data_IF_493134736335
#
_entry.id   IF_493134736335
#
_cell.length_a   1.000
_cell.length_b   1.000
_cell.length_c   1.000
_cell.angle_alpha   90.00
_cell.angle_beta   90.00
_cell.angle_gamma   90.00
#
_symmetry.space_group_name_H-M   'P 1'
#
loop_
_entity.id
_entity.type
_entity.pdbx_description
1 polymer ?
#
# COMPACT_ATOMS: atom_id res chain seq x y z
N UNK A 1 10.23 2.71 -25.24
CA UNK A 1 9.27 2.98 -24.69
C UNK A 1 8.21 1.43 -24.91
N UNK A 2 7.84 1.89 -22.88
CA UNK A 2 7.48 0.53 -22.30
C UNK A 2 6.35 0.22 -23.14
N UNK A 3 6.23 -1.40 -22.94
CA UNK A 3 4.87 -2.07 -23.51
C UNK A 3 3.99 -1.68 -22.25
N UNK A 4 2.58 -2.28 -22.74
CA UNK A 4 1.63 -2.14 -21.49
C UNK A 4 2.11 -3.32 -20.69
N UNK A 5 2.42 -4.40 -20.77
CA UNK A 5 2.84 -5.12 -19.33
C UNK A 5 3.40 -4.53 -18.68
N UNK A 6 4.71 -3.81 -18.99
CA UNK A 6 6.03 -3.42 -18.48
C UNK A 6 5.19 -1.72 -17.66
N UNK A 7 4.75 -1.49 -18.31
CA UNK A 7 3.87 -0.27 -17.66
C UNK A 7 2.90 -0.43 -16.24
N UNK A 8 2.33 -1.64 -16.55
CA UNK A 8 0.58 -2.58 -15.60
C UNK A 8 2.35 -2.64 -14.39
N UNK A 9 3.70 -3.63 -14.47
CA UNK A 9 4.53 -3.99 -13.71
C UNK A 9 4.98 -2.83 -12.85
N UNK A 10 5.42 -1.79 -13.42
CA UNK A 10 6.15 -1.21 -12.57
C UNK A 10 5.25 0.10 -11.85
N UNK A 11 3.83 0.17 -12.38
CA UNK A 11 2.99 1.11 -11.99
C UNK A 11 2.80 0.58 -10.29
N UNK A 12 2.91 1.90 -9.02
CA UNK A 12 2.31 1.47 -8.05
C UNK A 12 1.00 1.04 -7.38
N UNK A 13 0.70 0.24 -6.68
CA UNK A 13 -0.79 -0.26 -6.60
C UNK A 13 -1.00 -0.33 -5.18
N UNK A 14 -2.32 -0.30 -5.11
CA UNK A 14 -2.83 -0.03 -3.33
C UNK A 14 -3.95 -0.64 -3.40
N UNK A 15 -4.85 -1.30 -2.59
CA UNK A 15 -5.67 -1.94 -2.18
C UNK A 15 -6.10 -1.65 -0.74
N UNK A 16 -7.21 -2.18 0.13
CA UNK A 16 -7.70 -2.21 1.53
C UNK A 16 -7.22 -3.82 1.62
N UNK A 17 -6.59 -4.27 2.35
CA UNK A 17 -5.71 -5.74 2.98
C UNK A 17 -6.53 -6.23 3.88
N UNK A 18 -7.01 -5.62 4.85
CA UNK A 18 -7.89 -6.36 5.51
C UNK A 18 -9.73 -6.41 5.36
N UNK A 19 -10.29 -7.56 5.89
CA UNK A 19 -11.71 -7.95 5.83
C UNK A 19 -12.55 -6.56 6.32
N UNK A 20 -13.66 -6.03 5.21
CA UNK A 20 -14.60 -4.83 5.41
C UNK A 20 -15.40 -5.50 6.32
N UNK A 21 -15.65 -4.34 7.34
CA UNK A 21 -16.31 -4.25 8.90
C UNK A 21 -16.09 -4.98 9.76
N UNK A 22 -14.71 -5.56 10.13
CA UNK A 22 -14.01 -6.19 10.89
C UNK A 22 -12.92 -5.94 11.82
N UNK A 23 -13.16 -5.45 13.40
CA UNK A 23 -12.39 -5.51 14.20
C UNK A 23 -11.97 -3.88 13.99
N UNK A 24 -10.75 -3.27 14.97
CA UNK A 24 -10.56 -2.00 15.31
C UNK A 24 -9.70 -1.37 14.52
N UNK A 25 -8.59 -2.00 13.31
CA UNK A 25 -7.43 -1.95 12.80
C UNK A 25 -8.12 -2.21 11.10
N UNK A 26 -7.80 -1.08 9.94
CA UNK A 26 -7.75 -1.45 8.89
C UNK A 26 -6.61 -1.24 8.37
N UNK A 27 -6.27 -1.93 7.34
CA UNK A 27 -4.76 -1.82 6.76
C UNK A 27 -4.88 -1.49 5.44
N UNK A 28 -4.33 -0.69 5.22
CA UNK A 28 -4.48 -0.36 3.54
C UNK A 28 -2.52 -0.49 2.92
N UNK A 29 -2.57 -1.48 1.67
CA UNK A 29 -1.27 -2.27 1.49
C UNK A 29 -0.67 -1.02 -0.19
N UNK A 30 0.50 -0.50 -0.32
CA UNK A 30 0.83 0.25 -1.32
C UNK A 30 1.83 -0.81 -2.01
N UNK A 31 1.94 -0.87 -3.10
CA UNK A 31 3.41 -1.82 -3.68
C UNK A 31 3.94 -1.14 -4.92
N UNK A 32 4.59 -0.69 -5.17
CA UNK A 32 5.92 -0.56 -6.14
C UNK A 32 6.64 1.14 -6.20
N UNK A 33 7.07 1.41 -6.96
CA UNK A 33 8.81 2.47 -7.00
C UNK A 33 7.77 3.68 -6.55
N UNK A 34 6.22 3.99 -6.42
CA UNK A 34 5.92 5.50 -5.81
C UNK A 34 5.61 5.23 -4.38
N UNK A 35 5.58 4.23 -3.84
CA UNK A 35 4.76 3.58 -2.38
C UNK A 35 5.15 4.82 -1.51
N UNK A 36 6.27 5.11 -0.97
CA UNK A 36 7.31 5.86 -0.67
C UNK A 36 7.10 7.10 0.04
N UNK A 37 6.76 7.18 -1.67
CA UNK A 37 7.03 8.77 -1.81
C UNK A 37 5.26 9.53 -1.45
N UNK A 38 4.61 8.39 -2.02
CA UNK A 38 2.75 8.56 -1.46
C UNK A 38 2.78 8.59 0.13
N UNK A 39 3.55 7.99 0.61
CA UNK A 39 3.47 7.65 1.50
C UNK A 39 3.92 9.33 2.77
N UNK A 40 4.64 9.73 2.43
CA UNK A 40 5.50 10.89 2.83
C UNK A 40 4.92 12.40 2.60
N UNK A 41 4.04 12.35 1.06
CA UNK A 41 2.94 13.16 1.06
C UNK A 41 1.54 12.97 1.55
N UNK A 42 1.15 11.67 2.11
CA UNK A 42 0.02 11.65 2.53
C UNK A 42 0.41 11.98 4.01
N UNK A 43 1.70 12.06 5.20
CA UNK A 43 1.72 12.55 5.88
C UNK A 43 2.07 13.59 6.79
N UNK A 44 2.65 14.00 5.60
CA UNK A 44 4.04 15.03 5.86
C UNK A 44 5.66 14.73 6.35
N UNK A 45 5.56 13.47 6.47
CA UNK A 45 6.99 13.24 7.04
C UNK A 45 7.93 13.24 5.73
N UNK A 46 9.07 13.40 6.33
CA UNK A 46 10.41 13.55 5.45
C UNK A 46 11.06 12.40 5.09
N UNK A 47 10.66 11.36 6.52
CA UNK A 47 11.65 9.78 5.99
C UNK A 47 10.69 8.98 6.71
N UNK A 48 10.92 7.65 6.46
CA UNK A 48 10.78 6.27 7.31
C UNK A 48 11.83 5.47 7.61
N UNK A 49 11.55 5.17 8.84
CA UNK A 49 12.96 4.35 9.43
C UNK A 49 12.18 2.62 8.72
N UNK A 50 12.81 1.83 8.09
CA UNK A 50 12.12 0.28 7.71
C UNK A 50 11.98 -0.11 8.89
N UNK A 51 10.43 -1.20 8.58
CA UNK A 51 10.14 -1.86 9.16
C UNK A 51 10.27 -1.56 10.64
N UNK A 52 10.30 -0.22 10.78
CA UNK A 52 9.28 0.59 12.36
C UNK A 52 8.10 1.24 12.12
N UNK A 53 7.37 0.81 13.15
CA UNK A 53 5.53 1.39 13.22
C UNK A 53 5.82 2.66 13.69
N UNK A 54 5.29 3.88 12.41
CA UNK A 54 5.52 5.26 12.70
C UNK A 54 4.05 5.35 13.18
N UNK A 55 3.75 6.55 14.35
CA UNK A 55 2.24 7.08 14.73
C UNK A 55 2.47 8.11 13.45
N UNK A 56 1.55 8.43 12.80
CA UNK A 56 1.44 9.23 11.95
C UNK A 56 -0.28 10.01 11.79
N UNK A 57 -0.89 11.18 11.55
CA UNK A 57 -1.93 11.64 10.80
C UNK A 57 -2.04 11.24 9.44
N UNK A 58 -2.80 11.14 8.63
CA UNK A 58 -3.17 11.26 7.07
C UNK A 58 -3.83 12.40 6.29
N UNK A 59 -3.18 12.94 5.47
CA UNK A 59 -3.59 14.55 5.49
C UNK A 59 -4.83 13.84 4.03
N UNK A 60 -6.07 14.55 3.47
CA UNK A 60 -6.57 14.50 2.63
C UNK A 60 -5.95 16.06 1.72
N UNK A 61 -6.42 15.96 0.95
CA UNK A 61 -5.98 17.23 -0.45
C UNK A 61 -6.36 18.93 0.41
N UNK A 62 -7.31 19.27 0.75
CA UNK A 62 -7.45 20.40 1.92
C UNK A 62 -6.00 20.21 3.24
N UNK A 63 -5.47 19.35 3.24
CA UNK A 63 -4.91 19.50 4.92
C UNK A 63 -5.44 19.23 6.07
N UNK A 64 -7.12 18.56 5.64
CA UNK A 64 -7.37 18.21 7.11
C UNK A 64 -7.10 17.00 7.22
N UNK A 65 -7.29 16.40 8.57
CA UNK A 65 -7.04 14.81 9.26
C UNK A 65 -7.98 13.87 8.91
N UNK A 66 -7.64 13.24 7.71
CA UNK A 66 -8.52 11.78 7.60
C UNK A 66 -8.42 10.62 8.70
N UNK A 67 -7.38 10.40 9.00
CA UNK A 67 -7.30 9.50 9.61
C UNK A 67 -5.50 9.21 10.26
N UNK A 68 -5.71 8.79 11.72
CA UNK A 68 -4.16 8.59 12.78
C UNK A 68 -3.93 7.71 12.34
N UNK A 69 -2.64 7.13 12.76
CA UNK A 69 -2.26 5.55 12.66
C UNK A 69 -0.99 4.71 12.27
N UNK A 70 -0.44 4.08 12.46
CA UNK A 70 0.84 3.30 11.92
C UNK A 70 0.67 3.61 10.72
N UNK A 71 2.19 3.55 10.03
CA UNK A 71 2.67 3.74 8.65
C UNK A 71 4.19 2.67 8.96
N UNK A 72 3.97 1.65 8.04
CA UNK A 72 5.28 0.45 7.94
C UNK A 72 5.89 0.80 6.36
N UNK A 73 7.14 0.63 6.40
CA UNK A 73 7.84 0.60 5.18
C UNK A 73 8.77 -0.40 5.12
N UNK A 74 8.56 -1.52 3.90
CA UNK A 74 9.18 -2.20 3.81
C UNK A 74 9.99 -2.23 2.61
N UNK A 75 11.61 -2.07 2.25
CA UNK A 75 12.08 -1.34 1.30
C UNK A 75 12.41 -2.25 0.29
N UNK A 76 12.54 -2.62 -0.93
CA UNK A 76 12.81 -3.65 -1.56
C UNK A 76 14.03 -4.12 -1.49
N UNK A 77 14.40 -5.27 -1.69
CA UNK A 77 13.78 -6.76 -2.32
C UNK A 77 12.97 -7.13 -0.75
N UNK A 78 13.22 -6.53 0.52
CA UNK A 78 12.54 -7.42 1.36
C UNK A 78 11.47 -6.92 2.09
N UNK A 79 10.56 -7.18 1.05
CA UNK A 79 9.23 -7.29 1.44
C UNK A 79 8.61 -8.43 0.58
N UNK A 80 7.30 -8.17 0.77
CA UNK A 80 5.93 -8.96 0.23
C UNK A 80 6.21 -9.17 -1.11
N UNK A 81 6.08 -8.65 -1.53
CA UNK A 81 5.92 -8.52 -3.53
C UNK A 81 7.20 -8.42 -3.82
N UNK A 82 8.83 -8.35 -2.94
CA UNK A 82 9.20 -7.60 -3.63
C UNK A 82 9.86 -6.33 -4.30
N UNK A 83 9.31 -5.57 -4.28
CA UNK A 83 9.18 -3.77 -4.23
C UNK A 83 9.05 -3.50 -2.69
N UNK A 84 9.28 -1.65 -3.37
CA UNK A 84 8.98 -1.15 -2.03
C UNK A 84 7.55 -1.44 -1.53
N UNK A 85 7.06 -1.42 -0.12
CA UNK A 85 5.67 -1.38 0.11
C UNK A 85 5.41 -0.81 1.35
N UNK A 86 4.27 -0.18 1.45
CA UNK A 86 3.98 0.75 2.64
C UNK A 86 2.76 0.02 3.16
N UNK A 87 2.75 0.14 4.29
CA UNK A 87 1.33 -0.41 5.55
C UNK A 87 0.78 0.74 5.48
N UNK A 88 -0.32 1.21 6.07
CA UNK A 88 -1.25 2.13 6.41
C UNK A 88 -2.11 1.53 7.39
N UNK A 89 -1.74 1.49 8.88
CA UNK A 89 -2.47 0.95 9.90
C UNK A 89 -3.36 2.07 10.44
N UNK A 90 -4.59 2.31 9.89
CA UNK A 90 -6.14 2.79 10.93
C UNK A 90 -6.89 2.57 11.43
N UNK A 91 -7.95 3.44 11.49
CA UNK A 91 -9.29 2.55 12.09
C UNK A 91 -10.06 1.65 11.37
N UNK A 92 -10.68 0.73 11.42
CA UNK A 92 -11.19 -0.50 10.39
C UNK A 92 -12.27 -0.08 9.88
N UNK A 93 -13.19 1.23 10.34
CA UNK A 93 -14.47 1.49 9.65
C UNK A 93 -14.46 1.84 8.45
N UNK A 94 -15.32 1.31 7.21
CA UNK A 94 -15.44 1.25 6.18
C UNK A 94 -15.26 2.52 5.36
N UNK A 95 -15.70 3.06 5.76
CA UNK A 95 -16.07 4.85 5.57
C UNK A 95 -14.18 5.70 5.44
N UNK A 96 -13.68 5.38 6.91
CA UNK A 96 -12.22 5.83 6.78
C UNK A 96 -11.63 5.13 5.72
N UNK A 97 -11.60 4.07 5.41
CA UNK A 97 -10.82 2.97 4.48
C UNK A 97 -10.86 3.50 3.54
N UNK A 98 -11.82 3.55 2.94
CA UNK A 98 -12.36 4.48 1.56
C UNK A 98 -12.02 5.79 1.16
N UNK A 99 -12.47 6.55 2.59
CA UNK A 99 -11.83 8.08 2.49
C UNK A 99 -10.15 7.61 2.34
N UNK A 100 -9.28 7.26 2.98
CA UNK A 100 -7.56 7.09 2.56
C UNK A 100 -7.41 6.65 1.70
N UNK A 101 -8.20 5.31 0.99
CA UNK A 101 -7.38 4.87 0.05
C UNK A 101 -7.84 5.34 -1.27
N UNK A 102 -8.77 6.57 -1.35
CA UNK A 102 -9.26 7.24 -2.06
C UNK A 102 -7.88 8.47 -2.09
N UNK A 103 -7.66 9.04 -1.18
CA UNK A 103 -6.33 9.29 -1.24
C UNK A 103 -4.92 9.34 -1.70
N UNK A 104 -5.12 7.94 -1.11
CA UNK A 104 -3.39 7.43 -2.11
C UNK A 104 -3.43 7.49 -3.73
N UNK A 105 -4.81 6.97 -4.14
CA UNK A 105 -5.22 6.96 -5.64
C UNK A 105 -4.82 8.47 -6.03
N UNK A 106 -5.52 9.31 -5.11
CA UNK A 106 -4.92 10.98 -5.63
C UNK A 106 -3.63 11.46 -5.71
N UNK A 107 -2.81 10.67 -5.03
CA UNK A 107 -1.03 10.99 -4.54
C UNK A 107 -0.80 10.07 -5.46
N UNK A 108 -0.93 9.40 -6.70
CA UNK A 108 -0.56 8.55 -7.84
C UNK A 108 -0.70 7.07 -7.51
N UNK A 109 -1.21 6.40 -6.62
CA UNK A 109 -1.77 4.84 -6.80
C UNK A 109 -2.68 4.47 -7.81
N UNK A 110 -2.87 3.31 -8.43
CA UNK A 110 -3.64 3.15 -8.80
C UNK A 110 -4.29 1.73 -8.52
N UNK A 111 -5.48 1.37 -8.35
CA UNK A 111 -6.23 0.06 -7.69
C UNK A 111 -5.79 -0.96 -7.71
N UNK A 112 -5.30 -1.74 -7.28
CA UNK A 112 -4.75 -3.25 -7.31
C UNK A 112 -5.71 -3.97 -7.51
N UNK A 113 -5.74 -5.10 -8.58
CA UNK A 113 -6.82 -5.75 -8.58
C UNK A 113 -6.54 -7.25 -7.75
N UNK A 114 -7.66 -8.19 -8.09
CA UNK A 114 -7.84 -9.59 -7.33
C UNK A 114 -6.56 -10.20 -7.44
N UNK A 115 -5.63 -10.46 -6.46
CA UNK A 115 -4.60 -11.31 -6.80
C UNK A 115 -3.14 -10.37 -7.15
N UNK A 116 -2.97 -9.86 -7.40
CA UNK A 116 -2.27 -8.55 -8.26
C UNK A 116 -0.77 -8.62 -7.02
N UNK A 117 -1.23 -8.28 -6.22
CA UNK A 117 0.03 -7.98 -4.45
C UNK A 117 0.73 -9.99 -4.97
N UNK A 118 -0.06 -10.90 -5.03
CA UNK A 118 0.37 -11.74 -4.96
C UNK A 118 1.70 -12.44 -6.32
N UNK A 119 0.95 -12.36 -7.59
CA UNK A 119 1.17 -11.89 -9.05
C UNK A 119 2.97 -11.15 -8.87
N UNK A 120 2.51 -10.05 -8.34
CA UNK A 120 3.48 -9.18 -8.15
C UNK A 120 4.70 -10.33 -7.07
N UNK A 121 4.27 -10.68 -5.89
CA UNK A 121 5.56 -11.28 -5.14
C UNK A 121 5.80 -12.81 -6.26
N UNK A 122 5.23 -13.23 -6.75
CA UNK A 122 5.79 -14.04 -7.63
C UNK A 122 6.33 -13.95 -8.59
N UNK A 123 6.72 -13.03 -9.65
CA UNK A 123 7.23 -12.32 -10.60
C UNK A 123 8.64 -12.38 -10.04
N UNK A 124 8.65 -11.74 -8.71
CA UNK A 124 10.03 -11.33 -8.17
C UNK A 124 10.43 -12.31 -6.98
N UNK A 125 10.01 -13.62 -7.29
CA UNK A 125 10.49 -14.69 -6.75
C UNK A 125 10.30 -14.59 -5.33
N UNK A 126 9.75 -14.26 -4.77
CA UNK A 126 8.98 -14.27 -3.29
C UNK A 126 8.32 -15.29 -2.86
N UNK A 127 7.48 -16.15 -3.60
CA UNK A 127 6.37 -16.91 -3.81
C UNK A 127 6.42 -18.49 -4.32
N UNK A 128 5.93 -19.21 -4.40
CA UNK A 128 6.63 -20.24 -5.75
C UNK A 128 4.70 -20.32 -6.11
N UNK A 129 4.32 -20.76 -7.52
CA UNK A 129 3.53 -20.62 -7.50
C UNK A 129 2.09 -21.43 -6.73
N UNK A 130 2.58 -22.41 -6.29
CA UNK A 130 1.71 -23.07 -4.97
C UNK A 130 0.96 -22.16 -4.05
N UNK A 131 2.06 -21.28 -3.61
CA UNK A 131 2.00 -20.20 -2.50
C UNK A 131 1.14 -18.51 -3.14
N UNK A 132 1.39 -18.65 -4.08
CA UNK A 132 0.51 -17.57 -4.75
C UNK A 132 -1.33 -17.65 -4.82
N UNK A 133 -1.49 -18.93 -5.51
CA UNK A 133 -2.53 -19.53 -5.77
C UNK A 133 -3.38 -19.55 -4.28
N UNK A 134 -2.56 -20.28 -3.33
CA UNK A 134 -3.34 -20.24 -1.71
C UNK A 134 -4.13 -18.75 -0.88
N UNK A 135 -2.83 -17.91 -1.88
CA UNK A 135 -3.09 -16.23 -1.04
C UNK A 135 -3.96 -15.30 -1.87
N UNK A 136 -4.00 -15.33 -3.34
CA UNK A 136 -4.25 -15.07 -3.99
C UNK A 136 -6.07 -14.68 -4.09
#
# INVERSE_FOLDING_TARGET
MLNNSQTALTSTIAAIATPIGRGGVGVIRLSGPNSYQIALALTGRQAFKPRFAHFCRFYDSDDTVIDEGLVLYFPAPHSFTGEDVIELQGHGGMILQQQLLTRVFELGANQAVAGEFSARAFDNDKLDLVQAEAIA
#
